data_IF_792789278542
#
_entry.id   IF_792789278542
#
_cell.length_a   1.000
_cell.length_b   1.000
_cell.length_c   1.000
_cell.angle_alpha   90.00
_cell.angle_beta   90.00
_cell.angle_gamma   90.00
#
_symmetry.space_group_name_H-M   'P 1'
#
loop_
_entity.id
_entity.type
_entity.pdbx_description
1 polymer ?
#
# COMPACT_ATOMS: atom_id res chain seq x y z
N UNK A 1 -7.18 15.87 9.33
CA UNK A 1 -5.75 15.52 8.96
C UNK A 1 -5.47 14.61 8.21
N UNK A 2 -5.72 13.77 7.24
CA UNK A 2 -5.86 12.81 6.22
C UNK A 2 -4.63 12.96 4.76
N UNK A 3 -5.23 14.50 4.28
CA UNK A 3 -5.20 14.64 3.30
C UNK A 3 -3.52 15.14 3.53
N UNK A 4 -3.06 16.29 4.42
CA UNK A 4 -2.01 16.59 5.34
C UNK A 4 -1.13 15.59 4.78
N UNK A 5 -1.36 14.34 5.51
CA UNK A 5 0.06 13.49 5.42
C UNK A 5 -0.22 13.02 3.91
N UNK A 6 -1.01 12.70 3.26
CA UNK A 6 -1.09 12.56 2.06
C UNK A 6 -0.02 13.00 0.77
N UNK A 7 -0.70 14.44 0.65
CA UNK A 7 0.53 15.70 0.62
C UNK A 7 2.10 15.19 0.72
N UNK A 8 2.14 15.84 1.72
CA UNK A 8 3.65 15.27 2.41
C UNK A 8 4.44 13.98 1.77
N UNK A 9 3.56 12.69 2.19
CA UNK A 9 3.69 11.76 1.36
C UNK A 9 4.51 12.12 -0.36
N UNK A 10 3.17 12.37 -0.78
CA UNK A 10 3.58 12.83 -2.65
C UNK A 10 4.68 13.54 -2.86
N UNK A 11 4.85 14.47 -1.61
CA UNK A 11 5.90 15.66 -2.35
C UNK A 11 7.26 15.32 -1.50
N UNK A 12 7.63 13.91 -1.19
CA UNK A 12 8.77 13.03 -0.76
C UNK A 12 10.08 13.16 -2.08
N UNK A 13 11.09 13.14 -1.96
CA UNK A 13 12.11 13.35 -3.11
C UNK A 13 12.42 11.79 -3.81
N UNK A 14 11.77 10.80 -3.05
CA UNK A 14 12.07 9.32 -3.44
C UNK A 14 11.01 8.49 -2.51
N UNK A 15 10.89 7.28 -2.37
CA UNK A 15 10.05 6.74 -1.96
C UNK A 15 10.60 5.73 -0.57
N UNK A 16 12.13 6.09 -0.52
CA UNK A 16 12.40 5.71 0.82
C UNK A 16 12.24 6.87 1.81
N UNK A 17 12.29 7.75 1.46
CA UNK A 17 11.96 9.16 2.49
C UNK A 17 10.59 9.51 2.55
N UNK A 18 9.62 8.69 1.33
CA UNK A 18 7.92 9.10 1.97
C UNK A 18 7.86 7.74 2.68
N UNK A 19 8.61 6.46 2.69
CA UNK A 19 8.08 5.32 3.52
C UNK A 19 8.85 6.09 5.14
N UNK A 20 10.29 6.58 5.02
CA UNK A 20 10.71 6.95 6.94
C UNK A 20 9.14 7.82 6.76
N UNK A 21 8.69 9.06 6.30
CA UNK A 21 7.61 9.77 6.53
C UNK A 21 6.27 9.17 6.95
N UNK A 22 6.31 8.21 6.15
CA UNK A 22 4.69 7.54 6.82
C UNK A 22 5.30 6.40 7.78
N UNK A 23 6.09 5.96 8.49
CA UNK A 23 6.49 5.31 9.82
C UNK A 23 7.05 6.07 10.90
N UNK A 24 7.51 7.22 10.93
CA UNK A 24 7.29 8.54 11.92
C UNK A 24 6.20 8.68 11.78
N UNK A 25 4.98 9.35 11.20
CA UNK A 25 3.67 9.97 11.04
C UNK A 25 2.94 8.29 12.03
N UNK A 26 2.82 7.74 11.89
CA UNK A 26 2.54 6.17 11.90
C UNK A 26 2.53 6.20 13.74
N UNK A 27 3.91 6.91 13.88
CA UNK A 27 4.47 6.82 15.40
C UNK A 27 4.06 8.08 15.98
N UNK A 28 2.58 8.99 15.66
CA UNK A 28 2.77 9.97 16.88
C UNK A 28 1.49 9.69 17.53
N UNK A 29 2.07 10.46 18.78
CA UNK A 29 0.74 10.18 19.80
C UNK A 29 -0.69 10.41 19.13
N UNK A 30 -1.91 9.57 19.37
CA UNK A 30 -3.28 9.61 18.83
C UNK A 30 -3.45 10.10 17.73
N UNK A 31 -2.48 9.58 17.03
CA UNK A 31 -2.57 9.69 14.99
C UNK A 31 -2.50 8.46 14.43
N UNK A 32 -3.45 7.60 13.53
CA UNK A 32 -4.00 6.89 13.21
C UNK A 32 -4.05 6.88 11.54
N UNK A 33 -3.12 6.29 10.77
CA UNK A 33 -3.32 6.75 9.17
C UNK A 33 -4.72 6.30 8.83
N UNK A 34 -5.24 6.92 8.24
CA UNK A 34 -6.86 6.48 7.54
C UNK A 34 -6.22 5.98 5.98
N UNK A 35 -7.38 5.30 5.97
CA UNK A 35 -6.99 4.19 4.96
C UNK A 35 -6.34 4.54 3.65
N UNK A 36 -7.04 5.96 3.03
CA UNK A 36 -6.27 6.52 1.99
C UNK A 36 -4.99 7.00 1.54
N UNK A 37 -4.43 6.50 3.59
CA UNK A 37 -2.82 6.87 3.21
C UNK A 37 -1.94 5.90 3.02
N UNK A 38 -2.12 4.91 3.24
CA UNK A 38 -2.00 3.61 3.08
C UNK A 38 -1.30 3.00 1.47
N UNK A 39 -3.02 3.52 0.68
CA UNK A 39 -3.41 3.62 -0.69
C UNK A 39 -2.08 4.28 -1.16
N UNK A 40 -2.21 5.70 -0.82
CA UNK A 40 -0.89 6.68 -1.76
C UNK A 40 0.37 5.97 -1.07
N UNK A 41 0.98 5.32 -0.10
CA UNK A 41 2.17 4.65 0.00
C UNK A 41 2.10 3.83 -0.78
N UNK A 42 1.23 3.10 -1.10
CA UNK A 42 1.12 1.44 -1.63
C UNK A 42 1.45 1.85 -3.11
N UNK A 43 0.98 3.13 -3.79
CA UNK A 43 0.55 3.18 -5.18
C UNK A 43 2.11 3.68 -5.44
N UNK A 44 2.74 4.58 -4.38
CA UNK A 44 4.40 4.76 -4.57
C UNK A 44 5.30 4.05 -4.52
N UNK A 45 4.52 3.02 -3.82
CA UNK A 45 6.06 1.95 -3.81
C UNK A 45 5.76 1.15 -5.16
N UNK A 46 4.51 0.76 -5.54
CA UNK A 46 4.35 0.01 -6.80
C UNK A 46 4.89 0.80 -8.23
N UNK A 47 5.53 2.08 -7.92
CA UNK A 47 5.95 2.77 -9.25
C UNK A 47 7.77 2.57 -9.26
N UNK A 48 8.29 1.52 -8.10
CA UNK A 48 9.32 1.52 -8.08
C UNK A 48 9.62 0.05 -7.42
N UNK A 49 10.92 -0.24 -8.29
CA UNK A 49 11.45 -1.59 -8.10
C UNK A 49 11.58 -2.01 -6.13
N UNK A 50 11.05 -1.58 -5.56
CA UNK A 50 11.10 -1.71 -4.13
C UNK A 50 10.17 -2.43 -4.14
N UNK A 51 10.18 -4.02 -4.24
CA UNK A 51 8.95 -5.31 -3.91
C UNK A 51 8.69 -5.61 -2.32
N UNK A 52 9.98 -5.07 -1.48
CA UNK A 52 9.81 -5.21 -0.43
C UNK A 52 9.21 -4.87 0.69
N UNK A 53 9.13 -3.42 0.23
CA UNK A 53 8.27 -1.99 1.12
C UNK A 53 6.63 -2.66 1.03
N UNK A 54 5.97 -2.89 0.06
CA UNK A 54 4.35 -3.01 -0.26
C UNK A 54 4.04 -4.58 0.48
N UNK A 55 4.75 -5.50 0.71
CA UNK A 55 4.34 -6.77 1.62
C UNK A 55 3.89 -6.14 2.90
N UNK A 56 5.09 -5.35 3.24
CA UNK A 56 5.14 -4.79 5.01
C UNK A 56 3.88 -4.07 5.11
N UNK A 57 3.72 -2.71 4.54
CA UNK A 57 2.72 -2.18 4.37
C UNK A 57 1.22 -3.29 3.90
N UNK A 58 0.90 -3.97 3.49
CA UNK A 58 0.31 -5.42 3.61
C UNK A 58 -0.28 -5.57 4.97
N UNK A 59 0.83 -6.40 5.27
CA UNK A 59 0.84 -6.74 6.74
C UNK A 59 0.40 -5.85 8.10
N UNK A 60 0.57 -4.75 7.82
CA UNK A 60 0.35 -3.56 8.12
C UNK A 60 -1.14 -3.10 8.44
N UNK A 61 -1.78 -3.32 7.39
CA UNK A 61 -3.13 -3.09 7.28
C UNK A 61 -4.01 -3.90 8.11
N UNK A 62 -3.31 -5.25 7.72
CA UNK A 62 -3.71 -6.71 7.98
C UNK A 62 -4.05 -6.59 9.59
N UNK A 63 -3.20 -6.52 10.23
CA UNK A 63 -2.82 -6.52 11.67
C UNK A 63 -3.38 -5.17 12.05
N UNK A 64 -4.10 -4.23 11.93
CA UNK A 64 -4.98 -3.60 12.23
C UNK A 64 -6.25 -3.79 11.91
N UNK A 65 -6.51 -4.89 11.58
CA UNK A 65 -8.06 -4.95 11.09
C UNK A 65 -8.65 -3.32 10.10
N UNK A 66 -8.06 -3.28 9.34
CA UNK A 66 -8.13 -2.28 8.47
C UNK A 66 -8.72 -2.79 7.02
N UNK A 67 -9.84 -2.54 6.09
CA UNK A 67 -10.48 -3.14 5.20
C UNK A 67 -9.33 -2.52 4.10
N UNK A 68 -9.07 -3.39 2.95
CA UNK A 68 -8.08 -3.35 2.13
C UNK A 68 -9.18 -2.17 1.25
N UNK A 69 -8.09 -1.38 0.98
CA UNK A 69 -9.17 -0.54 -0.47
C UNK A 69 -9.04 -1.14 -1.36
N UNK A 70 -10.20 -1.53 -2.41
CA UNK A 70 -9.72 -1.74 -3.39
C UNK A 70 -8.29 -1.56 -4.48
N UNK A 71 -8.21 0.25 -4.73
CA UNK A 71 -6.84 0.57 -5.12
C UNK A 71 -5.18 -0.03 -4.77
N UNK A 72 -5.52 -0.43 -3.61
CA UNK A 72 -4.25 -1.41 -2.94
C UNK A 72 -4.03 -2.48 -3.48
N UNK A 73 -4.83 -2.99 -4.16
CA UNK A 73 -5.00 -4.48 -4.84
C UNK A 73 -4.37 -4.40 -6.20
N UNK A 74 -4.97 -3.05 -7.09
CA UNK A 74 -4.28 -2.87 -8.28
C UNK A 74 -2.83 -2.29 -8.07
N UNK A 75 -2.44 -1.86 -7.21
CA UNK A 75 -1.01 -1.20 -6.91
C UNK A 75 -0.10 -2.59 -6.43
N UNK A 76 -0.48 -3.26 -5.73
CA UNK A 76 0.62 -4.84 -5.76
C UNK A 76 0.52 -5.49 -7.02
N UNK A 77 -0.31 -5.52 -7.24
CA UNK A 77 -0.26 -6.45 -8.91
C UNK A 77 0.47 -5.64 -9.80
N UNK A 78 0.54 -4.28 -10.23
CA UNK A 78 1.58 -3.30 -11.30
C UNK A 78 3.23 -3.77 -10.22
N UNK A 79 3.24 -3.63 -9.19
CA UNK A 79 4.74 -3.94 -8.65
C UNK A 79 5.10 -4.98 -8.95
N UNK A 80 4.14 -6.20 -8.97
CA UNK A 80 4.92 -7.85 -8.93
C UNK A 80 4.99 -7.85 -10.60
N UNK A 81 4.11 -7.60 -11.14
CA UNK A 81 4.55 -7.30 -12.91
C UNK A 81 5.40 -6.81 -13.08
N UNK A 82 5.82 -5.59 -12.67
CA UNK A 82 6.77 -4.84 -13.13
C UNK A 82 8.41 -5.34 -12.35
N UNK A 83 7.82 -6.29 -11.55
CA UNK A 83 9.32 -7.08 -10.95
C UNK A 83 9.62 -8.21 -11.54
N UNK A 84 9.14 -8.39 -12.36
CA UNK A 84 9.22 -9.50 -13.55
C UNK A 84 8.85 -11.23 -12.48
N UNK A 85 8.12 -10.90 -11.77
CA UNK A 85 7.34 -12.07 -10.62
C UNK A 85 6.08 -11.71 -10.98
N UNK A 86 5.55 -12.92 -12.34
CA UNK A 86 4.80 -12.91 -12.94
C UNK A 86 3.67 -14.07 -11.86
N UNK A 87 3.88 -14.83 -11.77
CA UNK A 87 3.56 -15.96 -10.72
C UNK A 87 2.94 -15.35 -9.32
N UNK A 88 3.30 -14.72 -8.94
CA UNK A 88 2.76 -13.53 -7.33
C UNK A 88 1.94 -12.62 -7.99
N UNK A 89 2.32 -12.62 -9.25
CA UNK A 89 1.06 -11.25 -9.66
C UNK A 89 -0.48 -11.92 -9.68
N UNK A 90 0.09 -12.83 -10.78
CA UNK A 90 -1.19 -13.76 -10.89
C UNK A 90 -1.76 -14.43 -9.76
N UNK A 91 -0.95 -14.99 -8.58
CA UNK A 91 -1.98 -15.39 -7.38
C UNK A 91 -2.74 -14.45 -6.73
N UNK A 92 -2.37 -13.17 -6.70
CA UNK A 92 -2.79 -11.91 -6.29
C UNK A 92 -4.18 -11.77 -6.93
N UNK A 93 -4.36 -11.70 -8.03
CA UNK A 93 -5.21 -11.32 -9.05
C UNK A 93 -6.39 -12.51 -8.40
N UNK A 94 -5.95 -13.68 -8.99
CA UNK A 94 -6.95 -14.81 -8.60
C UNK A 94 -7.30 -14.56 -6.87
N UNK A 95 -6.68 -14.01 -6.13
CA UNK A 95 -7.16 -13.62 -4.66
C UNK A 95 -8.51 -12.36 -5.21
N UNK A 96 -8.12 -11.78 -5.93
CA UNK A 96 -9.03 -10.46 -5.64
C UNK A 96 -10.03 -10.75 -6.47
N UNK A 97 -10.10 -12.08 -7.23
CA UNK A 97 -11.50 -12.43 -7.89
C UNK A 97 -12.55 -13.20 -6.88
N UNK A 98 -11.77 -14.32 -6.07
CA UNK A 98 -12.51 -14.60 -5.06
C UNK A 98 -12.72 -13.83 -3.95
N UNK A 99 -12.33 -12.58 -3.56
CA UNK A 99 -13.01 -11.58 -2.09
C UNK A 99 -14.28 -10.84 -3.33
N UNK A 100 -13.75 -10.91 -4.57
CA UNK A 100 -15.23 -10.10 -5.46
C UNK A 100 -16.51 -10.29 -5.24
N UNK A 101 -16.11 -11.82 -5.42
CA UNK A 101 -17.40 -13.39 -5.35
C UNK A 101 -18.39 -13.34 -4.00
N UNK A 102 -17.51 -13.25 -3.09
CA UNK A 102 -18.17 -13.13 -1.92
C UNK A 102 -18.93 -12.42 -1.10
N UNK A 103 -19.13 -11.35 -1.75
CA UNK A 103 -20.42 -9.46 -1.15
C UNK A 103 -20.44 -9.22 -2.47
N UNK A 104 -22.10 -9.90 -2.18
CA UNK A 104 -23.05 -8.94 -2.48
C UNK A 104 -24.29 -8.46 -1.69
#
# INVERSE_FOLDING_TARGET
>A
MPRQVCVVIRSQQDERMALKFFYWAERQWRYRHDPIVYAVMLEILSKTKLYQGAPRILRLIERKGISRPPEVFQCVMISYSRAWRLRDSLTLLTLMQKVGDEKW
#
